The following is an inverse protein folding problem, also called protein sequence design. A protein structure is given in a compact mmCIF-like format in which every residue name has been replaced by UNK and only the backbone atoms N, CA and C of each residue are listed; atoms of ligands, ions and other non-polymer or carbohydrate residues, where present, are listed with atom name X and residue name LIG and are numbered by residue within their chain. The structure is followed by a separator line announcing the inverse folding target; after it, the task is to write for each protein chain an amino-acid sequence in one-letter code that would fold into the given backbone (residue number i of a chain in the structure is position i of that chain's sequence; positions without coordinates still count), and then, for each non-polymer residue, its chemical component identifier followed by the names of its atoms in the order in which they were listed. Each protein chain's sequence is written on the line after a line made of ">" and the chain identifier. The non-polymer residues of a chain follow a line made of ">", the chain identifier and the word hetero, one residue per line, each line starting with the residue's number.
data_IF_281138359427
#
_entry.id   IF_281138359427
#
_cell.length_a   1.000
_cell.length_b   1.000
_cell.length_c   1.000
_cell.angle_alpha   90.00
_cell.angle_beta   90.00
_cell.angle_gamma   90.00
#
_symmetry.space_group_name_H-M   'P 1'
#
loop_
_entity.id
_entity.type
_entity.pdbx_description
1 polymer ?
#
# COMPACT_ATOMS: atom_id res chain seq x y z
N UNK A 1 -7.72 -26.46 -7.51
CA UNK A 1 -6.07 -25.89 -7.46
C UNK A 1 -5.60 -24.93 -6.47
N UNK A 2 -5.21 -25.48 -5.40
CA UNK A 2 -4.92 -24.47 -4.59
C UNK A 2 -4.03 -23.63 -4.42
N UNK A 3 -4.09 -22.15 -4.33
CA UNK A 3 -3.42 -20.72 -5.12
C UNK A 3 -2.13 -20.70 -4.02
N UNK A 4 -2.51 -21.23 -2.36
CA UNK A 4 -1.46 -20.47 -1.69
C UNK A 4 -1.21 -21.84 -0.71
N UNK A 5 0.38 -21.65 -0.23
CA UNK A 5 0.43 -22.56 0.81
C UNK A 5 0.67 -22.19 1.94
N UNK A 6 0.74 -22.57 3.11
CA UNK A 6 0.66 -22.03 4.45
C UNK A 6 2.44 -21.65 4.91
N UNK A 7 2.75 -20.59 5.57
CA UNK A 7 3.83 -20.79 5.93
C UNK A 7 3.71 -21.95 6.97
N UNK A 8 5.62 -22.11 7.63
CA UNK A 8 5.88 -22.91 8.52
C UNK A 8 5.52 -22.55 9.98
N UNK A 9 5.10 -23.41 11.03
CA UNK A 9 4.71 -22.57 11.93
C UNK A 9 5.82 -21.62 13.14
N UNK A 10 7.17 -21.87 12.84
CA UNK A 10 7.75 -20.84 13.27
C UNK A 10 7.84 -19.49 11.95
N UNK A 11 7.62 -19.78 11.30
CA UNK A 11 7.48 -18.40 9.99
C UNK A 11 6.37 -17.78 10.68
N UNK A 12 5.21 -18.32 10.44
CA UNK A 12 3.99 -17.85 10.62
C UNK A 12 4.21 -17.08 12.30
N UNK A 13 4.81 -17.67 13.54
CA UNK A 13 5.12 -17.07 14.54
C UNK A 13 5.95 -15.68 14.64
N UNK A 14 7.25 -15.68 13.72
CA UNK A 14 7.32 -14.51 13.60
C UNK A 14 6.86 -13.20 13.28
N UNK A 15 6.72 -13.75 11.71
CA UNK A 15 5.36 -12.66 11.11
C UNK A 15 4.22 -12.11 11.73
N UNK A 16 3.32 -13.15 12.17
CA UNK A 16 2.28 -12.84 13.25
C UNK A 16 2.74 -11.86 14.51
N UNK A 17 4.19 -11.48 15.22
CA UNK A 17 4.64 -10.78 16.17
C UNK A 17 4.58 -9.52 15.41
N UNK A 18 4.97 -9.32 13.81
CA UNK A 18 6.06 -8.40 13.33
C UNK A 18 4.58 -7.60 12.75
N UNK A 19 3.61 -8.07 12.38
CA UNK A 19 2.62 -8.02 11.65
C UNK A 19 1.17 -7.71 12.73
N UNK A 20 1.64 -7.82 13.86
CA UNK A 20 0.85 -7.73 15.35
C UNK A 20 -0.23 -6.89 15.01
N UNK A 21 -0.29 -5.57 14.63
CA UNK A 21 -1.02 -4.28 14.23
C UNK A 21 -1.63 -4.90 13.64
N UNK A 22 -1.89 -5.60 12.63
CA UNK A 22 -2.90 -6.10 11.90
C UNK A 22 -4.49 -6.69 12.52
N UNK A 23 -3.71 -6.79 14.16
CA UNK A 23 -5.07 -7.36 14.86
C UNK A 23 -5.72 -6.92 15.75
N UNK A 24 -5.11 -5.24 15.47
CA UNK A 24 -5.44 -4.18 16.52
C UNK A 24 -6.48 -3.31 15.33
N UNK A 25 -7.42 -2.57 16.06
CA UNK A 25 -8.55 -1.43 15.61
C UNK A 25 -7.99 -0.35 15.27
N UNK A 26 -7.66 0.88 14.60
CA UNK A 26 -6.79 1.76 13.78
C UNK A 26 -6.92 2.84 14.80
N UNK A 27 -8.26 2.61 15.77
CA UNK A 27 -8.30 3.50 17.03
C UNK A 27 -7.33 3.06 18.43
N UNK A 28 -7.25 2.12 18.55
CA UNK A 28 -6.37 1.10 19.14
C UNK A 28 -4.77 1.51 19.33
N UNK A 29 -4.09 2.03 17.82
CA UNK A 29 -3.05 1.85 17.01
C UNK A 29 -2.16 3.21 17.66
N UNK A 30 -1.20 3.03 17.80
CA UNK A 30 -0.01 4.60 17.56
C UNK A 30 0.98 4.85 16.51
N UNK A 31 1.21 5.51 16.57
CA UNK A 31 2.59 5.88 15.63
C UNK A 31 3.89 4.88 15.51
N UNK A 32 3.77 4.35 16.88
CA UNK A 32 4.69 3.16 16.90
C UNK A 32 4.61 2.02 16.55
N UNK A 33 3.45 1.34 16.14
CA UNK A 33 2.23 0.37 15.79
C UNK A 33 3.00 0.57 14.37
N UNK A 34 2.56 1.18 13.54
CA UNK A 34 2.77 2.03 12.17
C UNK A 34 2.29 3.25 11.78
N UNK A 35 2.67 3.69 10.48
CA UNK A 35 1.74 4.74 10.10
C UNK A 35 1.14 4.20 8.58
N UNK A 36 0.40 5.77 8.23
CA UNK A 36 -0.51 5.20 6.78
C UNK A 36 0.25 6.15 6.02
N UNK A 37 0.16 6.27 4.52
CA UNK A 37 -0.17 6.69 3.55
C UNK A 37 -0.80 6.20 2.42
N UNK A 38 -0.86 7.20 0.93
CA UNK A 38 -1.35 6.09 0.13
C UNK A 38 -0.44 6.49 -1.55
N UNK A 39 -0.76 5.38 -2.41
CA UNK A 39 0.37 5.81 -3.65
C UNK A 39 -1.08 6.10 -4.46
N UNK A 40 -1.04 7.22 -5.67
CA UNK A 40 -2.00 7.31 -6.62
C UNK A 40 -1.38 8.03 -7.46
N UNK A 41 -2.25 8.31 -8.64
CA UNK A 41 -2.32 8.94 -9.92
C UNK A 41 -2.08 10.60 -9.83
N UNK A 42 -2.89 11.04 -8.75
CA UNK A 42 -3.50 12.26 -8.66
C UNK A 42 -1.83 12.79 -7.35
N UNK A 43 -1.44 14.01 -7.61
CA UNK A 43 -0.53 14.97 -6.91
C UNK A 43 -1.21 15.41 -5.56
N UNK A 44 -2.69 14.98 -5.40
CA UNK A 44 -3.59 15.48 -3.89
C UNK A 44 -5.14 14.44 -4.46
N UNK A 45 -5.14 15.23 -2.68
CA UNK A 45 -6.82 13.87 -2.94
C UNK A 45 -8.34 15.06 -3.23
N UNK A 46 -8.59 13.90 -4.64
CA UNK A 46 -9.70 15.10 -5.43
C UNK A 46 -10.54 15.39 -4.59
N UNK A 47 -11.11 15.43 -3.31
CA UNK A 47 -12.48 15.90 -2.09
C UNK A 47 -11.81 17.38 -1.65
N UNK A 48 -10.24 17.41 -1.32
CA UNK A 48 -9.39 18.53 -1.28
C UNK A 48 -9.80 19.55 -2.15
N UNK A 49 -10.43 19.53 -3.19
CA UNK A 49 -10.53 20.61 -4.15
C UNK A 49 -11.49 20.52 -5.19
N UNK A 50 -12.57 19.78 -5.22
CA UNK A 50 -13.48 19.08 -5.49
C UNK A 50 -13.27 18.90 -7.27
N UNK A 51 -12.31 18.48 -7.54
CA UNK A 51 -11.50 17.74 -8.80
C UNK A 51 -12.20 16.19 -9.60
N UNK A 52 -13.14 15.81 -8.59
CA UNK A 52 -14.27 15.10 -8.87
C UNK A 52 -14.42 15.19 -10.70
N UNK A 53 -14.50 16.23 -11.37
CA UNK A 53 -14.42 16.70 -12.18
C UNK A 53 -13.31 15.93 -13.29
N UNK A 54 -12.13 16.01 -12.74
CA UNK A 54 -10.84 15.16 -13.58
C UNK A 54 -11.73 14.32 -14.25
N UNK A 55 -12.09 13.26 -13.42
CA UNK A 55 -12.36 12.02 -13.94
C UNK A 55 -13.43 12.09 -14.37
N UNK A 56 -14.31 12.70 -14.31
CA UNK A 56 -15.79 13.06 -14.99
C UNK A 56 -15.66 13.09 -16.63
N UNK A 57 -14.86 14.22 -16.66
CA UNK A 57 -14.60 14.52 -18.00
C UNK A 57 -13.39 14.08 -18.86
N UNK A 58 -12.41 13.10 -17.78
CA UNK A 58 -11.66 12.10 -18.55
C UNK A 58 -11.84 11.07 -19.61
N UNK A 59 -11.17 11.00 -20.31
CA UNK A 59 -11.87 9.77 -21.76
C UNK A 59 -11.51 8.76 -21.66
N UNK A 60 -12.00 7.72 -21.81
CA UNK A 60 -11.56 6.28 -21.55
C UNK A 60 -9.89 5.79 -21.41
N UNK A 61 -9.36 6.70 -22.83
CA UNK A 61 -7.88 6.35 -22.76
C UNK A 61 -6.96 7.23 -21.54
N UNK A 62 -7.33 8.45 -21.00
CA UNK A 62 -7.26 8.48 -19.62
C UNK A 62 -7.22 7.64 -18.72
N UNK A 63 -8.77 7.41 -18.18
CA UNK A 63 -8.63 6.10 -17.08
C UNK A 63 -8.49 4.83 -17.14
N UNK A 64 -8.11 4.69 -18.69
CA UNK A 64 -7.29 3.00 -18.84
C UNK A 64 -5.66 4.14 -18.79
N UNK A 65 -5.07 4.68 -18.76
CA UNK A 65 -3.14 5.30 -18.60
C UNK A 65 -3.38 5.06 -17.08
N UNK A 66 -4.45 5.41 -16.43
CA UNK A 66 -4.08 5.27 -14.89
C UNK A 66 -4.45 4.09 -13.94
N UNK A 67 -5.14 3.37 -15.22
CA UNK A 67 -5.04 2.18 -14.60
C UNK A 67 -3.79 1.30 -14.82
N UNK A 68 -3.37 1.51 -15.56
CA UNK A 68 -2.51 0.88 -16.38
C UNK A 68 -1.28 1.17 -15.69
N UNK A 69 -0.59 2.28 -15.32
CA UNK A 69 -0.15 3.34 -13.87
C UNK A 69 0.04 2.46 -13.06
N UNK A 70 -0.88 2.28 -12.48
CA UNK A 70 -1.23 1.40 -10.71
C UNK A 70 -0.82 0.17 -10.84
N UNK A 71 -1.72 -0.52 -11.97
CA UNK A 71 -1.47 -2.24 -12.54
C UNK A 71 0.53 -2.11 -12.30
N UNK A 72 0.87 -1.46 -13.27
CA UNK A 72 2.83 -1.36 -13.73
C UNK A 72 3.12 -1.37 -11.97
N UNK A 73 2.80 -0.58 -11.79
CA UNK A 73 3.69 -0.36 -10.24
C UNK A 73 3.13 -1.33 -9.15
N UNK A 74 2.07 -2.06 -8.91
CA UNK A 74 1.26 -3.34 -8.61
C UNK A 74 2.34 -4.45 -8.91
N UNK A 75 2.73 -4.62 -10.43
CA UNK A 75 3.41 -5.55 -11.05
C UNK A 75 5.35 -5.71 -10.53
N UNK A 76 5.58 -4.76 -10.72
CA UNK A 76 6.97 -4.20 -10.30
C UNK A 76 6.92 -4.45 -8.56
N UNK A 77 6.29 -4.04 -7.84
CA UNK A 77 6.36 -4.06 -6.03
C UNK A 77 6.65 -5.58 -6.08
N UNK A 78 5.33 -6.51 -6.74
CA UNK A 78 5.83 -7.86 -6.81
C UNK A 78 7.02 -8.17 -7.26
N UNK A 79 8.08 -8.07 -7.84
CA UNK A 79 8.90 -8.06 -8.44
C UNK A 79 10.48 -7.32 -7.80
N UNK A 80 10.28 -6.59 -6.62
CA UNK A 80 11.18 -6.01 -5.76
C UNK A 80 11.04 -7.48 -4.34
N UNK A 81 9.40 -7.53 -3.91
CA UNK A 81 9.32 -8.80 -3.18
C UNK A 81 8.08 -9.25 -3.26
N UNK A 82 7.91 -11.01 -3.39
CA UNK A 82 6.75 -11.19 -3.62
C UNK A 82 6.30 -11.55 -2.41
N UNK A 83 4.51 -11.08 -2.21
CA UNK A 83 3.63 -10.65 -1.18
C UNK A 83 3.45 -11.79 -0.28
N UNK A 84 3.07 -12.18 0.73
CA UNK A 84 2.87 -13.01 1.49
C UNK A 84 1.24 -12.51 1.67
N UNK A 85 0.49 -13.59 1.37
CA UNK A 85 -1.48 -13.44 2.19
C UNK A 85 -1.40 -13.50 3.56
N UNK A 86 -2.31 -13.02 3.95
CA UNK A 86 -2.59 -13.31 5.36
C UNK A 86 -4.30 -13.24 5.60
N UNK A 87 -4.20 -14.20 6.28
CA UNK A 87 -6.19 -13.73 6.65
C UNK A 87 -6.32 -14.33 8.51
N UNK A 88 -6.94 -13.56 8.94
CA UNK A 88 -7.53 -13.85 10.12
C UNK A 88 -7.76 -15.27 10.53
N UNK A 89 -7.83 -15.76 11.71
CA UNK A 89 -7.83 -16.99 12.02
C UNK A 89 -8.72 -16.53 13.84
N UNK A 90 -9.29 -17.90 14.34
CA UNK A 90 -9.73 -17.46 15.54
C UNK A 90 -11.09 -16.62 15.59
N UNK A 91 -11.69 -15.83 16.47
CA UNK A 91 -12.43 -14.87 17.06
C UNK A 91 -12.25 -14.47 18.35
N UNK A 92 -12.59 -13.17 18.22
CA UNK A 92 -12.40 -12.07 19.09
C UNK A 92 -11.28 -12.50 19.88
N UNK A 93 -11.05 -12.10 21.19
CA UNK A 93 -9.65 -12.20 21.67
C UNK A 93 -8.77 -12.68 21.43
N UNK A 94 -9.49 -14.30 20.87
CA UNK A 94 -8.31 -15.17 20.22
C UNK A 94 -8.06 -15.17 19.11
N UNK A 95 -8.48 -14.01 17.88
CA UNK A 95 -7.78 -13.74 16.63
C UNK A 95 -6.40 -13.92 16.44
N UNK A 96 -6.17 -14.80 15.20
CA UNK A 96 -4.30 -14.28 14.84
C UNK A 96 -4.29 -14.51 13.71
N UNK A 97 -3.10 -13.93 12.97
CA UNK A 97 -2.78 -13.83 11.18
C UNK A 97 -2.13 -15.10 11.16
N UNK A 98 -2.82 -15.84 9.70
CA UNK A 98 -2.09 -17.27 9.27
C UNK A 98 -1.56 -16.30 7.81
N UNK A 99 -0.26 -16.69 8.11
CA UNK A 99 0.22 -16.46 6.28
C UNK A 99 0.18 -17.38 4.99
N UNK A 100 0.47 -17.39 4.21
CA UNK A 100 0.42 -17.78 2.79
C UNK A 100 1.26 -17.44 2.13
N UNK A 101 2.87 -18.63 1.60
CA UNK A 101 3.07 -18.19 -0.21
C UNK A 101 2.19 -18.54 -1.25
N UNK A 102 2.62 -18.10 -2.05
CA UNK A 102 1.73 -18.61 -3.44
C UNK A 102 2.23 -19.31 -4.10
N UNK A 103 1.52 -20.04 -4.60
CA UNK A 103 2.30 -21.05 -5.24
C UNK A 103 1.74 -21.97 -7.00
N UNK A 104 1.17 -20.79 -7.40
CA UNK A 104 0.52 -21.36 -8.99
C UNK A 104 1.85 -20.92 -9.30
N UNK A 105 1.55 -21.51 -10.92
CA UNK A 105 2.27 -21.54 -11.79
C UNK A 105 2.20 -19.90 -12.67
N UNK A 106 0.93 -20.03 -11.90
CA UNK A 106 0.58 -18.15 -12.95
C UNK A 106 1.31 -17.45 -12.31
N UNK A 107 0.79 -15.93 -12.94
CA UNK A 107 2.39 -15.12 -12.67
C UNK A 107 1.72 -14.39 -10.91
N UNK A 108 2.41 -13.91 -9.88
CA UNK A 108 1.92 -13.56 -8.82
C UNK A 108 1.39 -11.68 -9.03
N UNK A 109 2.37 -11.26 -10.64
CA UNK A 109 2.16 -10.44 -10.34
C UNK A 109 0.81 -10.01 -11.37
N UNK A 110 0.59 -10.49 -11.95
CA UNK A 110 -0.96 -10.39 -12.81
C UNK A 110 -1.70 -10.68 -11.47
N UNK A 111 -1.40 -11.76 -10.47
CA UNK A 111 -2.91 -12.11 -9.46
C UNK A 111 -2.92 -10.51 -8.77
N UNK A 112 -2.15 -10.05 -8.41
CA UNK A 112 -1.91 -8.75 -7.52
C UNK A 112 -2.98 -7.76 -8.26
N UNK A 113 -2.73 -7.43 -9.74
CA UNK A 113 -2.76 -6.36 -10.56
C UNK A 113 -3.99 -6.60 -10.69
N UNK A 114 -4.91 -8.05 -10.97
CA UNK A 114 -6.16 -8.19 -10.95
C UNK A 114 -6.70 -8.22 -9.69
N UNK A 115 -6.44 -8.40 -8.33
CA UNK A 115 -7.16 -8.09 -7.36
C UNK A 115 -7.43 -6.51 -7.20
N UNK A 116 -6.81 -5.73 -7.04
CA UNK A 116 -7.06 -4.32 -7.29
C UNK A 116 -8.35 -3.87 -8.50
N UNK A 117 -8.63 -4.47 -8.97
CA UNK A 117 -10.26 -4.19 -10.00
C UNK A 117 -11.07 -4.92 -8.68
N UNK A 118 -10.59 -6.10 -7.99
CA UNK A 118 -11.58 -6.79 -7.60
C UNK A 118 -12.29 -6.90 -6.08
N UNK A 119 -11.24 -6.54 -5.16
CA UNK A 119 -11.51 -6.45 -3.85
C UNK A 119 -10.14 -4.99 -3.46
N UNK A 120 -11.12 -4.46 -2.12
CA UNK A 120 -10.73 -3.66 -1.20
C UNK A 120 -9.22 -3.58 -0.04
N UNK A 121 -9.28 -5.53 0.13
CA UNK A 121 -8.73 -5.31 1.15
C UNK A 121 -8.09 -6.72 0.48
N UNK A 122 -7.42 -6.74 -0.42
CA UNK A 122 -6.28 -8.08 -0.44
C UNK A 122 -5.38 -8.89 0.44
N UNK A 123 -5.30 -8.00 1.75
CA UNK A 123 -4.14 -9.00 2.74
C UNK A 123 -2.93 -9.41 2.25
N UNK A 124 -2.47 -8.76 1.49
CA UNK A 124 -0.86 -8.42 1.40
C UNK A 124 0.09 -8.14 1.96
N UNK A 125 1.03 -8.88 2.78
CA UNK A 125 2.00 -7.75 3.14
C UNK A 125 3.52 -8.41 2.66
N UNK A 126 4.09 -7.08 2.41
CA UNK A 126 5.39 -7.67 1.51
C UNK A 126 6.60 -7.04 2.95
N UNK A 127 6.77 -9.05 3.40
CA UNK A 127 7.37 -8.39 4.72
C UNK A 127 8.92 -7.51 4.65
N UNK A 128 9.94 -7.99 4.12
CA UNK A 128 10.88 -7.03 4.03
C UNK A 128 10.53 -5.65 3.92
N UNK A 129 9.70 -5.20 2.62
CA UNK A 129 9.69 -3.97 3.23
C UNK A 129 8.63 -3.45 4.39
N UNK A 130 8.11 -4.28 4.79
CA UNK A 130 7.34 -4.11 6.12
C UNK A 130 5.80 -3.25 5.67
N UNK A 131 5.27 -3.98 4.87
CA UNK A 131 4.35 -3.21 4.14
C UNK A 131 3.05 -3.51 4.13
N UNK A 132 2.12 -3.37 4.34
CA UNK A 132 0.28 -4.20 3.92
C UNK A 132 -0.38 -2.84 3.30
N UNK A 133 -0.55 -3.66 2.20
CA UNK A 133 -1.70 -3.11 0.72
C UNK A 133 -3.45 -2.86 1.59
N UNK A 134 -3.90 -1.57 1.30
CA UNK A 134 -5.47 -1.82 1.13
C UNK A 134 -5.78 -1.06 -0.41
N UNK A 135 -6.57 -1.55 -1.66
CA UNK A 135 -7.05 -0.93 -2.33
C UNK A 135 -8.12 -0.25 -2.10
N UNK A 136 -8.58 1.37 -2.89
CA UNK A 136 -9.35 1.87 -2.69
C UNK A 136 -9.86 2.37 -4.12
N UNK A 137 -10.76 3.26 -4.44
CA UNK A 137 -11.76 3.57 -5.82
C UNK A 137 -10.28 4.94 -6.07
N UNK A 138 -10.58 5.20 -7.33
CA UNK A 138 -9.68 6.70 -8.19
C UNK A 138 -8.72 6.27 -7.88
N UNK A 139 -8.27 4.75 -8.62
CA UNK A 139 -6.53 4.95 -8.50
C UNK A 139 -5.75 4.73 -7.10
N UNK A 140 -6.21 4.39 -5.86
CA UNK A 140 -5.60 4.57 -4.74
C UNK A 140 -5.15 3.51 -4.22
N UNK A 141 -4.18 3.30 -3.52
CA UNK A 141 -3.64 2.32 -3.06
C UNK A 141 -3.27 2.90 -1.68
N UNK A 142 -4.20 2.82 -0.52
CA UNK A 142 -3.79 2.80 0.73
C UNK A 142 -2.67 2.00 1.43
N UNK A 143 -1.76 2.03 2.13
CA UNK A 143 -0.37 1.17 2.63
C UNK A 143 -0.24 1.83 3.73
N UNK A 144 0.00 0.53 5.07
CA UNK A 144 0.02 1.07 6.26
C UNK A 144 2.06 0.57 6.14
N UNK A 145 2.88 1.29 6.58
CA UNK A 145 4.36 1.03 6.94
C UNK A 145 4.65 1.24 8.47
N UNK A 146 5.76 0.65 8.89
CA UNK A 146 6.19 0.63 9.94
C UNK A 146 8.01 1.48 10.04
N UNK A 147 8.37 1.59 8.90
CA UNK A 147 9.03 2.85 9.29
C UNK A 147 9.10 3.26 7.43
N UNK A 148 10.10 4.59 6.89
CA UNK A 148 10.35 5.02 6.11
C UNK A 148 11.01 4.48 5.37
N UNK A 149 12.40 3.86 6.45
CA UNK A 149 13.54 3.20 5.35
C UNK A 149 13.19 2.05 4.81
N UNK A 150 11.99 0.90 5.70
CA UNK A 150 11.45 -0.38 5.58
C UNK A 150 11.00 -0.25 4.14
N UNK A 151 10.28 0.76 3.75
CA UNK A 151 9.35 1.06 2.40
C UNK A 151 10.02 2.28 1.22
N UNK A 152 10.95 2.36 1.41
CA UNK A 152 11.85 3.38 0.58
C UNK A 152 12.06 3.22 -0.83
N UNK A 153 12.28 1.30 -0.79
CA UNK A 153 12.40 0.88 -2.37
C UNK A 153 10.96 0.95 -3.09
N UNK A 154 9.73 0.83 -2.10
CA UNK A 154 8.60 1.00 -3.29
C UNK A 154 8.25 2.58 -3.09
N UNK A 155 8.70 3.35 -2.60
CA UNK A 155 8.73 4.85 -2.92
C UNK A 155 9.50 5.55 -3.82
N UNK A 156 10.47 4.49 -4.21
CA UNK A 156 11.19 4.87 -5.40
C UNK A 156 11.02 4.50 -6.50
N UNK A 157 10.35 2.93 -6.30
CA UNK A 157 9.11 3.16 -7.24
C UNK A 157 7.73 3.60 -7.87
N UNK A 158 7.49 3.81 -6.69
CA UNK A 158 6.25 4.75 -7.04
C UNK A 158 6.60 6.14 -7.87
N UNK A 159 7.40 6.77 -6.89
CA UNK A 159 7.93 7.71 -8.13
C UNK A 159 9.26 7.52 -9.67
N UNK A 160 9.58 6.67 -10.01
CA UNK A 160 10.02 6.04 -11.41
C UNK A 160 9.22 6.29 -11.95
N UNK A 161 7.94 5.77 -11.29
CA UNK A 161 6.60 5.51 -12.24
C UNK A 161 5.79 6.89 -12.25
N UNK A 162 5.72 8.00 -11.66
CA UNK A 162 5.30 9.27 -11.82
C UNK A 162 4.72 9.08 -10.97
N UNK A 163 4.26 8.09 -9.86
CA UNK A 163 3.11 8.18 -8.89
C UNK A 163 3.23 9.15 -7.45
N UNK A 164 2.20 9.68 -7.17
CA UNK A 164 2.45 10.77 -5.93
C UNK A 164 2.06 9.40 -4.64
N UNK A 165 2.47 10.35 -3.45
CA UNK A 165 2.52 9.78 -1.87
C UNK A 165 2.00 10.83 -1.50
N UNK A 166 0.48 10.25 -0.98
CA UNK A 166 0.10 11.10 -0.31
C UNK A 166 -0.62 10.85 1.38
N UNK A 167 -0.55 12.39 2.39
CA UNK A 167 -1.40 12.11 3.19
C UNK A 167 -2.26 10.39 3.34
N UNK A 168 -2.68 10.34 4.47
CA UNK A 168 -4.01 9.00 4.48
C UNK A 168 -4.68 9.92 5.74
N UNK A 169 -5.55 10.73 5.37
CA UNK A 169 -6.54 11.10 6.95
C UNK A 169 -7.90 9.93 6.95
N UNK A 170 -7.48 8.98 6.87
CA UNK A 170 -8.36 7.85 7.30
C UNK A 170 -8.72 7.86 9.13
N UNK A 171 -7.20 8.07 9.26
CA UNK A 171 -6.86 8.02 10.79
C UNK A 171 -5.69 8.78 11.15
N UNK A 172 -5.89 10.26 11.93
CA UNK A 172 -5.33 11.64 11.45
C UNK A 172 -4.26 10.97 12.22
N UNK A 173 -4.26 10.22 13.92
CA UNK A 173 -3.28 9.92 14.79
C UNK A 173 -2.31 8.78 14.02
N UNK A 174 -2.42 8.48 12.97
CA UNK A 174 -1.38 7.19 11.95
C UNK A 174 -1.00 7.93 11.09
N UNK A 175 -1.41 9.34 10.84
CA UNK A 175 -1.29 9.84 9.38
C UNK A 175 0.11 10.85 10.01
N UNK A 176 1.25 9.86 9.86
CA UNK A 176 2.67 10.85 9.75
C UNK A 176 3.66 11.49 8.54
N UNK A 177 2.86 11.56 8.25
CA UNK A 177 3.14 12.12 6.49
C UNK A 177 4.12 13.53 6.74
N UNK A 178 4.26 14.38 7.27
CA UNK A 178 5.56 15.31 7.65
C UNK A 178 6.82 14.45 7.67
N UNK A 179 6.74 14.12 8.53
CA UNK A 179 7.77 12.87 8.95
C UNK A 179 8.13 12.16 7.26
N UNK A 180 7.65 11.49 7.11
CA UNK A 180 7.29 10.82 5.71
C UNK A 180 7.97 11.44 4.41
N UNK A 181 7.25 12.50 4.11
CA UNK A 181 8.21 13.95 3.17
C UNK A 181 8.49 14.59 3.77
N UNK A 182 9.57 14.72 4.81
CA UNK A 182 10.78 14.73 4.65
C UNK A 182 11.88 13.68 4.33
N UNK A 183 11.78 12.63 4.83
CA UNK A 183 12.08 11.46 4.50
C UNK A 183 12.16 11.66 3.02
N UNK A 184 10.91 11.56 2.71
CA UNK A 184 11.22 11.55 0.89
C UNK A 184 12.07 12.98 0.25
N UNK A 185 11.76 14.33 0.44
CA UNK A 185 13.01 14.92 -0.01
C UNK A 185 14.86 14.64 0.46
N UNK A 186 14.83 13.98 1.97
CA UNK A 186 15.83 13.20 1.91
C UNK A 186 16.69 12.42 0.85
N UNK A 187 15.89 11.95 -0.02
CA UNK A 187 15.71 10.74 -0.92
C UNK A 187 15.58 11.34 -2.41
N UNK A 188 15.42 12.36 -2.43
CA UNK A 188 15.48 13.12 -3.37
C UNK A 188 14.00 12.68 -4.30
N UNK A 189 13.13 12.70 -3.83
CA UNK A 189 11.58 11.84 -4.32
C UNK A 189 10.31 12.63 -3.79
N UNK A 190 11.07 14.61 -4.10
CA UNK A 190 10.38 15.60 -4.31
C UNK A 190 9.39 15.56 -5.28
N UNK A 191 9.24 15.02 -6.62
CA UNK A 191 8.43 15.06 -7.32
C UNK A 191 7.20 14.32 -7.30
N UNK A 192 7.12 13.87 -5.97
CA UNK A 192 6.13 12.49 -5.71
C UNK A 192 5.66 13.06 -4.72
N UNK A 193 5.89 14.37 -3.89
CA UNK A 193 5.14 14.61 -2.97
C UNK A 193 3.75 15.15 -3.02
N UNK A 194 2.55 14.82 -2.90
CA UNK A 194 1.62 15.81 -2.10
C UNK A 194 1.93 16.93 -2.40
N UNK A 195 1.11 18.07 -3.41
CA UNK A 195 1.48 19.22 -4.39
C UNK A 195 1.56 20.25 -2.89
N UNK A 196 1.16 20.07 -1.62
CA UNK A 196 0.81 20.96 -0.73
C UNK A 196 2.62 21.00 0.01
N UNK A 197 3.10 19.85 -0.14
CA UNK A 197 4.62 19.63 0.48
C UNK A 197 5.32 19.59 -0.67
N UNK A 198 5.22 19.94 -1.78
CA UNK A 198 6.47 20.42 -2.65
C UNK A 198 7.14 21.53 -2.56
N UNK A 199 8.05 21.96 -1.81
CA UNK A 199 8.78 23.53 -1.62
C UNK A 199 8.58 24.26 -2.59
N UNK A 200 8.19 25.44 -2.85
CA UNK A 200 8.07 26.35 -3.81
C UNK A 200 9.65 26.66 -3.79
N UNK A 201 9.70 26.28 -5.50
CA UNK A 201 10.99 26.37 -5.94
C UNK A 201 11.46 27.88 -6.18
#
# INVERSE_FOLDING_TARGET
>A
MRSFLNVTKCENSLLSEKFSFLLKYNEDCTADDFSWAAITVFDHWLYETDSFKVIEEASCAEKQGWNNAIKLFLKKLVELEEPLKYKYIGRNSNQKLQFSYYIKNASMAEYVAKQFDEVYSPNLVFNRLGVDLWFEDNWTIHFKYKSQQGCLEMLKLASELGLFILPAYCADHLNNYEVLSDFMRKNGLDKSLHRDFVAAA
#
